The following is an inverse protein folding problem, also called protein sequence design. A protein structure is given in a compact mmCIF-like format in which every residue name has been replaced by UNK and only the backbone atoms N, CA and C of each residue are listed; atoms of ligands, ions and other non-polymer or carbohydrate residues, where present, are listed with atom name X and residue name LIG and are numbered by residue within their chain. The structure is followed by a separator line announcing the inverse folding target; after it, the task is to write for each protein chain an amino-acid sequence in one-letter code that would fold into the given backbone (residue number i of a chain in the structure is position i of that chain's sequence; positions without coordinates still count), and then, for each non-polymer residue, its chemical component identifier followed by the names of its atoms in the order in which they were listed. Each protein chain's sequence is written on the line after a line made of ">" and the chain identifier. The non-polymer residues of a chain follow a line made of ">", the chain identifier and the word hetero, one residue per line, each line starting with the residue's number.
data_IF_247515876484
#
_entry.id   IF_247515876484
#
_cell.length_a   1.000
_cell.length_b   1.000
_cell.length_c   1.000
_cell.angle_alpha   90.00
_cell.angle_beta   90.00
_cell.angle_gamma   90.00
#
_symmetry.space_group_name_H-M   'P 1'
#
loop_
_entity.id
_entity.type
_entity.pdbx_description
1 polymer ?
#
# COMPACT_ATOMS: atom_id res chain seq x y z
N UNK A 1 6.01 0.09 7.56
CA UNK A 1 7.19 0.08 7.27
C UNK A 1 7.74 1.35 6.08
N UNK A 2 6.89 1.49 4.98
CA UNK A 2 7.56 2.83 4.15
C UNK A 2 8.22 3.60 4.52
N UNK A 3 7.04 4.64 5.16
CA UNK A 3 7.22 5.93 6.36
C UNK A 3 9.05 5.79 6.93
N UNK A 4 8.61 4.70 7.58
CA UNK A 4 10.35 4.07 8.68
C UNK A 4 11.63 4.62 7.01
N UNK A 5 11.21 3.91 6.33
CA UNK A 5 12.38 3.93 4.93
C UNK A 5 12.83 5.71 4.77
N UNK A 6 11.51 6.17 4.49
CA UNK A 6 11.92 7.61 4.17
C UNK A 6 12.15 8.57 5.22
N UNK A 7 11.92 8.16 6.04
CA UNK A 7 12.25 9.00 7.39
C UNK A 7 13.50 8.51 7.79
N UNK A 8 14.64 7.46 7.85
CA UNK A 8 15.42 6.89 8.70
C UNK A 8 16.28 5.38 7.51
N UNK A 9 16.19 6.41 6.16
CA UNK A 9 17.00 5.18 5.11
C UNK A 9 17.85 4.95 5.68
N UNK A 10 19.38 5.71 6.29
CA UNK A 10 20.13 4.63 6.55
C UNK A 10 20.25 4.17 7.67
N UNK A 11 19.00 3.11 7.66
CA UNK A 11 18.84 2.38 9.41
C UNK A 11 18.36 1.28 8.46
N UNK A 12 17.87 0.94 7.26
CA UNK A 12 17.62 0.04 6.77
C UNK A 12 18.25 -0.09 5.31
N UNK A 13 18.51 -1.64 5.34
CA UNK A 13 19.25 -2.20 4.26
C UNK A 13 18.47 -2.74 3.11
N UNK A 14 16.98 -3.46 3.73
CA UNK A 14 16.46 -3.62 2.68
C UNK A 14 14.42 -3.59 3.37
N UNK A 15 13.42 -3.72 2.28
CA UNK A 15 12.19 -3.82 2.63
C UNK A 15 11.38 -4.64 1.92
N UNK A 16 10.53 -5.03 2.80
CA UNK A 16 9.16 -5.58 1.77
C UNK A 16 7.82 -4.87 2.28
N UNK A 17 7.10 -4.35 1.35
CA UNK A 17 5.80 -3.74 1.84
C UNK A 17 4.72 -4.65 0.96
N UNK A 18 3.66 -4.68 1.93
CA UNK A 18 3.02 -5.90 1.44
C UNK A 18 1.23 -5.21 1.32
N UNK A 19 0.91 -4.59 0.44
CA UNK A 19 -0.51 -3.59 0.71
C UNK A 19 -0.04 -1.87 0.71
N UNK A 20 0.55 -1.57 0.73
CA UNK A 20 0.66 -0.20 1.08
C UNK A 20 -0.25 1.39 0.79
N UNK A 21 -0.96 2.06 1.52
CA UNK A 21 -1.41 3.08 1.24
C UNK A 21 -1.23 4.47 2.13
N UNK A 22 -1.32 6.13 1.96
CA UNK A 22 -1.05 6.00 0.34
C UNK A 22 0.42 6.38 0.09
N UNK A 23 0.85 6.28 -0.86
CA UNK A 23 2.37 6.15 -0.90
C UNK A 23 2.53 7.53 -1.94
N UNK A 24 1.35 8.09 -2.92
CA UNK A 24 1.93 9.19 -3.47
C UNK A 24 0.74 9.24 -5.31
N UNK A 25 0.08 8.13 -5.11
CA UNK A 25 -1.08 7.40 -6.31
C UNK A 25 -2.28 8.35 -6.33
N UNK A 26 -2.58 9.58 -6.54
CA UNK A 26 -3.83 10.02 -6.86
C UNK A 26 -4.74 9.51 -7.54
N UNK A 27 -6.15 9.00 -7.14
CA UNK A 27 -7.16 7.83 -7.70
C UNK A 27 -7.57 9.07 -8.22
N UNK A 28 -8.09 8.45 -9.66
CA UNK A 28 -9.45 9.22 -10.13
C UNK A 28 -10.46 9.38 -9.71
N UNK A 29 -11.34 9.71 -9.44
CA UNK A 29 -12.65 9.75 -9.28
C UNK A 29 -13.59 8.58 -8.94
N UNK A 30 -13.92 7.90 -10.02
CA UNK A 30 -14.41 6.55 -9.71
C UNK A 30 -13.41 5.84 -8.92
N UNK A 31 -12.41 5.37 -8.83
CA UNK A 31 -11.30 5.15 -7.76
C UNK A 31 -11.41 5.18 -6.84
N UNK A 32 -11.64 6.67 -6.68
CA UNK A 32 -11.91 7.16 -4.92
C UNK A 32 -13.38 6.63 -4.71
N UNK A 33 -14.37 6.94 -5.20
CA UNK A 33 -15.60 6.54 -4.40
C UNK A 33 -15.44 4.84 -4.48
N UNK A 34 -14.85 4.13 -5.28
CA UNK A 34 -14.63 2.66 -4.87
C UNK A 34 -14.01 1.98 -3.59
N UNK A 35 -12.74 3.04 -4.06
CA UNK A 35 -12.42 3.00 -2.46
C UNK A 35 -13.30 2.83 -1.50
N UNK A 36 -13.65 4.24 -1.31
CA UNK A 36 -14.21 4.82 -0.49
C UNK A 36 -15.51 3.94 0.10
N UNK A 37 -16.48 3.39 -0.54
CA UNK A 37 -17.12 1.36 -0.80
C UNK A 37 -16.82 0.97 -0.35
N UNK A 38 -15.42 0.59 -0.42
CA UNK A 38 -14.69 -1.01 -0.02
C UNK A 38 -14.17 -0.61 1.61
N UNK A 39 -13.78 0.51 1.53
CA UNK A 39 -13.59 0.98 3.02
C UNK A 39 -14.87 0.98 4.39
N UNK A 40 -16.24 1.21 3.64
CA UNK A 40 -17.12 1.57 4.43
C UNK A 40 -17.74 0.17 4.29
N UNK A 41 -17.82 -0.92 3.21
CA UNK A 41 -18.03 -1.95 3.41
C UNK A 41 -17.21 -3.34 4.58
N UNK A 42 -15.62 -2.51 4.28
CA UNK A 42 -15.20 -3.85 5.19
C UNK A 42 -15.23 -2.82 7.05
N UNK A 43 -15.56 -1.93 6.97
CA UNK A 43 -16.00 -1.30 8.51
C UNK A 43 -17.01 -1.80 9.33
N UNK A 44 -18.03 -2.26 8.45
CA UNK A 44 -19.05 -2.26 8.78
C UNK A 44 -19.12 -4.63 9.04
N UNK A 45 -18.32 -5.02 8.19
CA UNK A 45 -17.63 -6.34 8.52
C UNK A 45 -17.16 -6.38 9.58
N UNK A 46 -16.12 -5.41 9.95
CA UNK A 46 -14.72 -6.02 10.94
C UNK A 46 -15.51 -5.07 12.63
N UNK A 47 -16.62 -3.86 13.13
CA UNK A 47 -17.01 -3.30 13.68
C UNK A 47 -18.47 -3.19 13.98
N UNK A 48 -19.12 -3.54 13.17
CA UNK A 48 -20.47 -3.15 12.83
C UNK A 48 -21.18 -4.94 12.88
N UNK A 49 -22.26 -4.69 13.55
CA UNK A 49 -23.49 -6.17 13.57
C UNK A 49 -23.90 -5.60 12.25
N UNK A 50 -23.91 -7.27 11.25
CA UNK A 50 -24.89 -7.02 10.32
C UNK A 50 -26.54 -6.49 10.12
N UNK A 51 -26.33 -5.32 9.36
CA UNK A 51 -27.48 -4.74 9.53
C UNK A 51 -27.53 -3.52 10.40
N UNK A 52 -26.67 -3.23 11.27
CA UNK A 52 -26.34 -2.12 12.24
C UNK A 52 -26.03 -1.01 11.52
N UNK A 53 -25.79 0.30 12.96
CA UNK A 53 -25.22 1.23 12.27
C UNK A 53 -23.63 1.01 12.59
N UNK A 54 -22.93 1.50 11.43
CA UNK A 54 -21.23 1.34 11.43
C UNK A 54 -20.51 1.88 13.04
N UNK A 55 -20.02 1.41 13.68
CA UNK A 55 -19.70 2.22 15.06
C UNK A 55 -18.55 3.45 14.89
N UNK A 56 -18.51 3.17 13.67
CA UNK A 56 -17.28 4.60 13.32
C UNK A 56 -17.57 5.53 12.31
N UNK A 57 -17.88 6.45 12.21
CA UNK A 57 -18.11 7.50 11.12
C UNK A 57 -17.64 6.62 9.91
N UNK A 58 -18.64 7.05 9.11
CA UNK A 58 -18.46 6.41 7.57
C UNK A 58 -16.86 7.16 6.97
N UNK A 59 -16.38 6.63 6.15
CA UNK A 59 -15.48 6.55 5.14
C UNK A 59 -15.91 7.87 4.26
N UNK A 60 -15.76 8.82 3.87
CA UNK A 60 -15.97 9.94 2.75
C UNK A 60 -14.54 10.44 1.97
N UNK A 61 -14.66 10.83 0.69
CA UNK A 61 -13.77 11.11 0.06
C UNK A 61 -13.18 12.44 0.73
N UNK A 62 -13.22 13.38 1.37
CA UNK A 62 -12.57 14.56 1.99
C UNK A 62 -11.90 13.72 3.29
N UNK A 63 -11.86 12.82 4.30
CA UNK A 63 -11.82 11.84 5.22
C UNK A 63 -9.95 11.20 4.03
N UNK A 64 -10.28 10.90 2.66
CA UNK A 64 -9.26 10.42 2.30
C UNK A 64 -8.41 11.64 2.14
N UNK A 65 -9.00 12.05 1.06
CA UNK A 65 -8.12 13.84 0.67
C UNK A 65 -7.21 13.87 1.78
N UNK A 66 -8.05 14.15 2.89
CA UNK A 66 -7.13 14.75 3.86
C UNK A 66 -5.94 14.10 4.76
N UNK A 67 -6.14 12.33 4.72
CA UNK A 67 -5.23 10.90 4.25
C UNK A 67 -4.43 11.63 4.08
N UNK A 68 -4.26 11.58 2.70
CA UNK A 68 -3.78 11.90 1.99
C UNK A 68 -2.42 12.85 1.90
N UNK A 69 -3.38 13.87 2.50
CA UNK A 69 -2.54 14.95 2.52
C UNK A 69 -1.67 15.27 3.56
N UNK A 70 -1.77 14.58 4.70
CA UNK A 70 -0.97 14.21 5.86
C UNK A 70 0.02 12.87 5.91
N UNK A 71 -0.27 11.84 5.11
CA UNK A 71 0.14 10.30 5.55
C UNK A 71 0.97 10.20 3.67
N UNK A 72 0.25 10.79 2.96
CA UNK A 72 1.49 10.32 1.72
C UNK A 72 3.04 10.64 1.60
N UNK A 73 3.35 10.09 1.56
CA UNK A 73 4.90 9.37 1.23
C UNK A 73 5.56 11.22 0.57
N UNK A 74 4.78 10.87 -0.76
CA UNK A 74 4.73 12.01 -2.02
C UNK A 74 4.84 13.34 -1.27
N UNK A 75 3.71 13.81 -0.85
CA UNK A 75 2.88 14.84 -0.12
C UNK A 75 4.38 15.30 0.81
N UNK A 76 4.80 14.61 1.69
CA UNK A 76 5.99 14.93 2.69
C UNK A 76 7.41 14.62 2.40
N UNK A 77 7.67 14.48 0.97
CA UNK A 77 8.83 14.21 0.03
C UNK A 77 9.60 13.07 0.93
N UNK A 78 8.87 11.90 1.37
CA UNK A 78 9.36 10.50 1.51
C UNK A 78 9.90 9.69 0.78
N UNK A 79 9.34 9.75 -0.45
CA UNK A 79 8.82 9.15 -1.03
C UNK A 79 10.62 8.57 -2.05
N UNK A 80 11.15 9.80 -2.16
CA UNK A 80 12.52 10.26 -3.09
C UNK A 80 13.29 9.95 -2.31
N UNK A 81 13.66 10.10 -0.66
CA UNK A 81 14.22 9.29 0.14
C UNK A 81 14.31 7.64 0.47
N UNK A 82 13.37 7.05 -0.01
CA UNK A 82 13.64 5.64 0.01
C UNK A 82 14.80 4.85 -1.13
N UNK A 83 16.06 4.61 -0.76
CA UNK A 83 17.13 4.88 -1.45
C UNK A 83 17.66 2.86 -1.52
N UNK A 84 17.51 2.61 -0.63
CA UNK A 84 17.90 0.73 -0.31
C UNK A 84 16.19 0.23 -1.02
N UNK A 85 16.96 -1.32 -1.48
CA UNK A 85 15.63 -2.20 -2.29
C UNK A 85 14.96 -2.39 -1.46
N UNK A 86 13.75 -2.10 -2.23
CA UNK A 86 11.66 -2.49 -2.14
C UNK A 86 11.63 -3.24 -2.86
N UNK A 87 11.01 -4.54 -1.83
CA UNK A 87 9.81 -5.44 -2.84
C UNK A 87 8.55 -4.78 -2.15
N UNK A 88 7.72 -4.77 -3.24
CA UNK A 88 6.21 -4.28 -3.40
C UNK A 88 5.83 -5.39 -3.20
N UNK A 89 4.32 -6.07 -2.61
CA UNK A 89 3.51 -6.94 -2.85
C UNK A 89 2.21 -6.53 -3.06
N UNK A 90 1.50 -6.90 -3.94
CA UNK A 90 -0.39 -6.65 -3.80
C UNK A 90 -0.84 -7.86 -5.05
N UNK A 91 -2.19 -7.42 -4.69
CA UNK A 91 -2.90 -8.27 -5.83
C UNK A 91 -3.68 -6.62 -6.84
N UNK A 92 -3.98 -6.98 -8.04
CA UNK A 92 -4.29 -5.98 -9.26
C UNK A 92 -5.76 -5.42 -8.87
N UNK A 93 -6.36 -6.63 -7.86
CA UNK A 93 -8.15 -5.44 -7.47
C UNK A 93 -8.13 -5.20 -6.45
N UNK A 94 -7.12 -4.90 -5.75
CA UNK A 94 -6.71 -4.38 -4.19
C UNK A 94 -7.45 -2.90 -4.74
N UNK A 95 -8.70 -2.77 -4.09
CA UNK A 95 -9.72 -1.83 -3.66
C UNK A 95 -9.33 -0.88 -2.62
N UNK A 96 -8.44 -1.73 -1.77
CA UNK A 96 -8.12 -1.10 0.09
C UNK A 96 -6.48 -0.22 -0.04
N UNK A 97 -5.70 -0.92 -0.98
CA UNK A 97 -4.01 -0.28 -1.37
C UNK A 97 -4.66 -0.14 -2.96
N UNK A 98 -5.18 0.91 -3.74
CA UNK A 98 -5.20 0.86 -5.04
C UNK A 98 -3.64 0.31 -5.86
N UNK A 99 -3.44 -0.24 -6.93
CA UNK A 99 -2.47 -0.84 -7.53
C UNK A 99 -1.25 0.40 -7.84
N UNK A 100 -2.10 1.29 -8.20
CA UNK A 100 -1.41 2.33 -8.53
C UNK A 100 -0.15 2.97 -7.56
N UNK A 101 -0.36 2.65 -6.10
CA UNK A 101 0.37 3.03 -5.43
C UNK A 101 2.16 2.36 -5.63
N UNK A 102 1.48 1.33 -6.28
CA UNK A 102 2.84 0.22 -6.70
C UNK A 102 3.68 1.40 -7.73
N UNK A 103 2.65 1.42 -8.92
CA UNK A 103 3.30 2.06 -10.22
C UNK A 103 3.85 3.48 -9.77
N UNK A 104 3.20 3.88 -8.99
CA UNK A 104 3.87 5.53 -8.26
C UNK A 104 5.33 4.91 -7.95
N UNK A 105 5.37 4.36 -6.83
CA UNK A 105 6.17 4.02 -5.89
C UNK A 105 7.55 3.48 -7.19
N UNK A 106 7.21 2.57 -8.03
CA UNK A 106 8.18 2.27 -9.10
C UNK A 106 8.94 3.04 -9.81
N UNK A 107 8.40 4.35 -9.89
CA UNK A 107 8.55 5.39 -10.89
C UNK A 107 9.38 6.15 -10.14
N UNK A 108 9.01 6.11 -9.02
CA UNK A 108 9.82 7.38 -7.94
C UNK A 108 11.12 6.69 -7.09
N UNK A 109 12.12 7.91 -7.09
CA UNK A 109 13.13 7.41 -6.19
C UNK A 109 14.68 6.44 -7.23
N UNK A 110 15.49 6.39 -6.72
CA UNK A 110 16.53 5.49 -7.40
C UNK A 110 16.26 4.29 -8.47
N UNK A 111 16.49 4.60 -9.82
CA UNK A 111 16.46 3.48 -10.55
C UNK A 111 17.20 2.22 -10.29
N UNK A 112 16.45 1.13 -10.56
CA UNK A 112 16.64 -0.49 -10.11
C UNK A 112 16.69 -0.96 -8.59
N UNK A 113 16.30 0.42 -7.52
CA UNK A 113 16.37 -0.26 -6.07
C UNK A 113 14.93 -1.30 -5.73
N UNK A 114 13.99 -0.69 -6.87
CA UNK A 114 12.42 -1.38 -6.49
C UNK A 114 12.22 -2.30 -7.17
N UNK A 115 11.06 -3.15 -6.85
CA UNK A 115 10.65 -4.23 -7.52
C UNK A 115 9.48 -4.76 -6.63
N UNK A 116 8.43 -5.13 -7.88
CA UNK A 116 6.98 -5.23 -7.97
C UNK A 116 6.69 -6.99 -7.74
N UNK A 117 5.73 -7.34 -7.24
CA UNK A 117 4.90 -8.67 -7.21
C UNK A 117 3.99 -8.19 -7.54
N UNK A 118 3.14 -8.56 -8.78
CA UNK A 118 1.66 -8.15 -8.53
C UNK A 118 0.78 -9.48 -9.00
N UNK A 119 -0.09 -9.76 -8.14
CA UNK A 119 -0.70 -10.76 -8.67
C UNK A 119 -2.18 -10.76 -9.35
N UNK A 120 -2.55 -10.75 -10.88
CA UNK A 120 -3.61 -10.86 -11.14
C UNK A 120 -4.60 -11.51 -10.50
N UNK A 121 -5.62 -10.27 -10.55
CA UNK A 121 -7.09 -10.98 -10.15
C UNK A 121 -6.97 -11.25 -8.62
N UNK A 122 -6.05 -10.81 -8.07
CA UNK A 122 -6.26 -10.96 -6.19
C UNK A 122 -6.72 -9.81 -5.82
N UNK A 123 -7.14 -10.09 -4.64
CA UNK A 123 -7.88 -8.50 -3.83
C UNK A 123 -6.53 -7.99 -3.03
N UNK A 124 -6.39 -7.33 -1.39
CA UNK A 124 -5.92 -7.16 -0.64
C UNK A 124 -5.26 -7.93 -0.65
N UNK A 125 -3.68 -7.12 -0.26
CA UNK A 125 -2.78 -8.06 0.09
C UNK A 125 -2.22 -9.23 -0.55
N UNK A 126 -3.00 -9.34 -1.82
CA UNK A 126 -3.00 -10.96 -2.44
C UNK A 126 -2.98 -12.11 -1.63
N UNK A 127 -3.66 -12.10 -0.76
CA UNK A 127 -3.38 -13.20 0.18
C UNK A 127 -3.97 -14.51 0.31
N UNK A 128 -4.59 -14.34 -1.25
CA UNK A 128 -5.03 -16.25 -1.40
C UNK A 128 -3.58 -16.62 -2.01
N UNK A 129 -2.55 -15.90 -2.53
CA UNK A 129 -1.20 -16.08 -3.07
C UNK A 129 -0.02 -15.96 -1.75
N UNK A 130 -0.22 -15.86 -0.51
CA UNK A 130 0.16 -15.62 1.20
C UNK A 130 1.13 -16.98 1.19
N UNK A 131 1.39 -18.35 0.79
CA UNK A 131 1.95 -19.49 0.62
C UNK A 131 2.52 -19.17 -0.43
N UNK A 132 2.75 -18.41 -1.76
CA UNK A 132 3.80 -17.87 -2.27
C UNK A 132 4.57 -16.83 -2.33
N UNK A 133 4.07 -15.87 -1.80
CA UNK A 133 4.60 -14.61 -1.79
C UNK A 133 5.73 -14.24 -0.75
N UNK A 134 5.33 -14.99 0.38
CA UNK A 134 5.72 -14.83 1.45
C UNK A 134 7.04 -15.81 1.77
N UNK A 135 7.50 -16.77 1.34
CA UNK A 135 8.57 -17.52 1.31
C UNK A 135 9.03 -16.71 0.25
N UNK A 136 8.89 -16.17 -0.57
CA UNK A 136 9.24 -15.55 -1.55
C UNK A 136 10.52 -14.10 -1.22
N UNK A 137 9.44 -13.37 -0.20
CA UNK A 137 9.84 -12.46 0.54
C UNK A 137 10.63 -12.79 1.53
N UNK A 138 11.32 -13.66 1.89
CA UNK A 138 12.31 -13.97 2.98
C UNK A 138 13.16 -14.32 2.02
N UNK A 139 13.45 -14.92 1.02
CA UNK A 139 14.35 -15.35 -0.38
C UNK A 139 14.87 -14.27 -0.81
N UNK A 140 13.91 -13.56 -1.49
CA UNK A 140 14.53 -11.94 -1.59
C UNK A 140 15.30 -10.69 -0.91
N UNK A 141 14.90 -10.63 0.61
CA UNK A 141 15.54 -10.04 1.72
C UNK A 141 16.86 -10.91 1.81
N UNK A 142 16.64 -12.43 2.10
CA UNK A 142 18.18 -13.05 2.18
C UNK A 142 18.77 -12.74 1.41
N UNK A 143 18.92 -12.55 -0.07
CA UNK A 143 19.61 -11.89 -1.24
C UNK A 143 20.31 -10.71 -1.07
N UNK A 144 19.43 -9.78 -0.66
CA UNK A 144 19.72 -8.33 -0.66
C UNK A 144 20.48 -7.67 0.55
N UNK A 145 20.22 -8.40 1.75
CA UNK A 145 21.41 -8.82 3.17
C UNK A 145 22.57 -9.32 2.94
N UNK A 146 22.55 -10.39 1.68
CA UNK A 146 24.11 -10.98 1.69
C UNK A 146 25.32 -9.87 1.18
#
# INVERSE_FOLDING_TARGET
>A
VMELAGTVPEKLRAVVAVAGHPFGYRMSDAELDAFVEARNRRSRFVFGEPGGPPSFPPWSREKEEGIFARWSLSARGLAERINMPVLMINGSEDHLAPIGNIHFMLESGPIGSRAARIYPGAGHCAFEHYREWAPASFRWLAEKLA
#
